data_IF_082984067233
#
_entry.id   IF_082984067233
#
_cell.length_a   1.000
_cell.length_b   1.000
_cell.length_c   1.000
_cell.angle_alpha   90.00
_cell.angle_beta   90.00
_cell.angle_gamma   90.00
#
_symmetry.space_group_name_H-M   'P 1'
#
loop_
_entity.id
_entity.type
_entity.pdbx_description
1 polymer ?
#
# COMPACT_ATOMS: atom_id res chain seq x y z
N UNK A 1 -4.05 11.27 -2.48
CA UNK A 1 -4.67 11.66 -1.07
C UNK A 1 -2.99 10.73 0.04
N UNK A 2 -2.63 11.14 0.73
CA UNK A 2 -1.58 9.71 2.04
C UNK A 2 -3.01 9.06 2.66
N UNK A 3 -3.25 8.09 2.63
CA UNK A 3 -4.37 6.53 3.15
C UNK A 3 -3.47 6.77 4.32
N UNK A 4 -3.95 6.88 5.83
CA UNK A 4 -2.80 6.98 6.97
C UNK A 4 -3.83 5.85 7.90
N UNK A 5 -4.90 5.66 7.48
CA UNK A 5 -5.86 4.42 8.55
C UNK A 5 -6.12 3.65 7.97
N UNK A 6 -6.96 1.92 8.27
CA UNK A 6 -7.36 1.30 7.47
C UNK A 6 -8.69 1.34 7.06
N UNK A 7 -10.01 2.73 7.61
CA UNK A 7 -10.83 2.86 7.19
C UNK A 7 -10.64 3.63 5.87
N UNK A 8 -9.86 4.36 6.07
CA UNK A 8 -9.44 5.42 4.64
C UNK A 8 -8.94 4.28 3.68
N UNK A 9 -8.22 3.31 3.88
CA UNK A 9 -7.95 2.18 2.79
C UNK A 9 -8.93 1.43 2.71
N UNK A 10 -10.06 1.33 3.07
CA UNK A 10 -11.16 0.78 2.56
C UNK A 10 -11.87 1.33 1.82
N UNK A 11 -12.31 2.44 2.13
CA UNK A 11 -12.91 3.75 1.32
C UNK A 11 -11.71 3.83 -0.32
N UNK A 12 -10.67 3.93 0.04
CA UNK A 12 -9.27 4.09 -1.50
C UNK A 12 -9.88 2.81 -2.64
N UNK A 13 -10.02 1.89 -1.40
CA UNK A 13 -10.35 0.14 -2.30
C UNK A 13 -11.11 0.42 -2.94
N UNK A 14 -12.25 0.77 -2.22
CA UNK A 14 -13.71 0.59 -2.91
C UNK A 14 -13.46 1.76 -4.24
N UNK A 15 -13.06 3.03 -4.39
CA UNK A 15 -12.98 4.17 -5.18
C UNK A 15 -12.50 3.39 -6.36
N UNK A 16 -11.31 2.63 -5.96
CA UNK A 16 -10.51 2.23 -6.92
C UNK A 16 -11.27 1.07 -7.70
N UNK A 17 -11.98 0.12 -7.12
CA UNK A 17 -12.76 -0.92 -7.56
C UNK A 17 -13.77 -0.10 -8.66
N UNK A 18 -14.13 1.06 -8.27
CA UNK A 18 -15.49 1.65 -9.28
C UNK A 18 -15.09 2.49 -10.17
N UNK A 19 -13.62 2.92 -10.03
CA UNK A 19 -13.18 3.26 -11.18
C UNK A 19 -12.24 2.16 -12.21
N UNK A 20 -12.18 0.94 -12.00
CA UNK A 20 -11.73 -0.36 -12.44
C UNK A 20 -12.18 -0.17 -14.05
N UNK A 21 -13.16 0.13 -14.44
CA UNK A 21 -13.54 0.57 -15.86
C UNK A 21 -13.39 1.73 -16.76
N UNK A 22 -13.02 2.84 -15.82
CA UNK A 22 -12.60 4.41 -16.87
C UNK A 22 -12.45 4.00 -17.29
N UNK A 23 -12.68 4.90 -18.99
CA UNK A 23 -12.00 4.85 -20.10
C UNK A 23 -10.25 5.37 -19.92
N UNK A 24 -8.94 4.54 -20.29
CA UNK A 24 -8.12 5.50 -20.81
C UNK A 24 -7.84 7.06 -21.09
N UNK A 25 -6.84 7.91 -20.27
CA UNK A 25 -7.41 9.11 -20.41
C UNK A 25 -8.33 10.27 -20.11
N UNK A 26 -9.10 9.20 -19.79
CA UNK A 26 -10.46 10.47 -18.18
C UNK A 26 -9.69 10.57 -17.30
N UNK A 27 -10.38 11.40 -16.62
CA UNK A 27 -9.84 11.83 -15.51
C UNK A 27 -10.25 10.91 -14.43
N UNK A 28 -11.37 10.02 -14.62
CA UNK A 28 -11.34 9.03 -13.62
C UNK A 28 -10.28 7.59 -13.60
N UNK A 29 -9.39 7.71 -15.10
CA UNK A 29 -8.10 7.05 -14.96
C UNK A 29 -7.03 7.33 -14.33
N UNK A 30 -6.94 8.80 -14.46
CA UNK A 30 -6.07 9.45 -13.37
C UNK A 30 -6.71 9.44 -11.66
N UNK A 31 -7.45 9.43 -11.74
CA UNK A 31 -7.41 9.03 -10.26
C UNK A 31 -7.94 7.73 -9.81
N UNK A 32 -7.91 6.92 -10.47
CA UNK A 32 -7.67 5.21 -10.28
C UNK A 32 -6.05 4.89 -10.47
N UNK A 33 -5.22 5.89 -11.03
CA UNK A 33 -3.88 5.83 -10.66
C UNK A 33 -3.42 6.21 -9.61
N UNK A 34 -3.90 7.60 -9.17
CA UNK A 34 -3.43 7.88 -7.66
C UNK A 34 -3.85 7.29 -6.65
N UNK A 35 -5.17 6.93 -6.60
CA UNK A 35 -5.58 5.97 -5.73
C UNK A 35 -4.63 4.84 -5.46
N UNK A 36 -4.47 3.82 -6.83
CA UNK A 36 -3.74 2.73 -6.99
C UNK A 36 -2.25 3.25 -6.13
N UNK A 37 -1.60 4.22 -6.68
CA UNK A 37 0.18 4.63 -5.73
C UNK A 37 -0.50 4.99 -4.03
N UNK A 38 -1.24 5.73 -3.94
CA UNK A 38 -1.69 6.01 -2.30
C UNK A 38 -1.92 4.34 -1.39
N UNK A 39 -2.46 3.62 -2.50
CA UNK A 39 -2.82 2.47 -1.82
C UNK A 39 -1.76 0.96 -1.48
N UNK A 40 -1.01 1.01 -2.86
CA UNK A 40 0.82 0.65 -2.49
C UNK A 40 1.65 1.30 -1.80
N UNK A 41 1.38 3.01 -1.36
CA UNK A 41 2.40 3.26 -0.33
C UNK A 41 2.16 2.95 0.96
N UNK A 42 0.31 2.96 1.26
CA UNK A 42 -0.19 2.10 2.71
C UNK A 42 0.26 0.69 2.89
N UNK A 43 0.05 0.01 1.89
CA UNK A 43 0.57 -1.27 2.26
C UNK A 43 2.14 -1.48 2.13
N UNK A 44 3.60 -0.51 1.93
CA UNK A 44 4.57 -0.47 1.51
C UNK A 44 5.24 -0.36 3.35
N UNK A 45 4.39 1.08 3.64
CA UNK A 45 4.90 1.61 5.18
C UNK A 45 4.10 0.36 6.20
N UNK A 46 3.17 -0.16 6.03
CA UNK A 46 2.24 -0.90 7.06
C UNK A 46 3.36 -2.93 6.78
N UNK A 47 3.65 -3.18 5.67
CA UNK A 47 4.83 -4.00 5.77
C UNK A 47 5.42 -4.19 6.31
N UNK A 48 6.41 -3.18 6.53
CA UNK A 48 7.58 -2.54 7.43
C UNK A 48 6.75 -3.30 9.07
N UNK A 49 6.21 -2.70 9.33
CA UNK A 49 5.65 -3.57 11.16
C UNK A 49 4.90 -4.33 11.06
N UNK A 50 4.80 -5.73 9.90
CA UNK A 50 4.59 -6.35 9.66
C UNK A 50 5.80 -7.61 9.55
N UNK A 51 6.88 -7.37 8.95
CA UNK A 51 8.36 -8.47 9.04
C UNK A 51 8.59 -7.73 10.78
N UNK A 52 8.56 -8.68 11.17
CA UNK A 52 9.40 -9.27 12.75
C UNK A 52 11.30 -9.18 12.02
N UNK A 53 11.68 -8.12 12.01
CA UNK A 53 13.31 -8.38 11.67
C UNK A 53 13.61 -9.70 12.42
N UNK A 54 13.64 -10.99 11.69
CA UNK A 54 14.02 -12.44 12.40
C UNK A 54 15.36 -12.37 13.54
N UNK A 55 15.78 -11.96 14.59
CA UNK A 55 16.85 -11.37 15.30
C UNK A 55 17.98 -12.26 14.38
N UNK A 56 18.73 -11.38 14.22
CA UNK A 56 19.73 -11.66 13.66
C UNK A 56 20.33 -12.47 14.24
N UNK A 57 20.78 -13.99 14.11
CA UNK A 57 21.26 -14.68 14.66
C UNK A 57 22.90 -14.86 14.84
N UNK A 58 23.19 -13.84 15.94
CA UNK A 58 24.40 -13.64 16.14
C UNK A 58 25.31 -14.50 16.05
N UNK A 59 26.32 -14.73 15.00
CA UNK A 59 27.29 -16.15 15.04
C UNK A 59 28.11 -16.02 16.47
N UNK A 60 27.77 -17.26 16.94
CA UNK A 60 28.63 -17.52 18.39
C UNK A 60 29.91 -17.60 17.80
N UNK A 61 30.41 -16.88 18.26
CA UNK A 61 32.26 -16.87 18.60
C UNK A 61 32.27 -18.14 19.59
N UNK A 62 32.98 -18.92 18.61
CA UNK A 62 33.94 -19.87 19.18
C UNK A 62 35.31 -19.88 19.46
N UNK A 63 35.82 -19.77 20.31
CA UNK A 63 37.49 -19.32 20.66
C UNK A 63 38.32 -20.38 20.43
#
# INVERSE_FOLDING_TARGET
MAIRTDHELENAVQEYQRLRNAPEGSDSAARREALNADIQTYYHQHKQNLRPAKPRTEPLTKG
#
